data_IF_437998599862
#
_entry.id   IF_437998599862
#
_cell.length_a   1.000
_cell.length_b   1.000
_cell.length_c   1.000
_cell.angle_alpha   90.00
_cell.angle_beta   90.00
_cell.angle_gamma   90.00
#
_symmetry.space_group_name_H-M   'P 1'
#
loop_
_entity.id
_entity.type
_entity.pdbx_description
1 polymer ?
#
# COMPACT_ATOMS: atom_id res chain seq x y z
N UNK A 1 -60.94 -43.45 19.33
CA UNK A 1 -58.88 -43.46 19.35
C UNK A 1 -58.85 -42.25 21.04
N UNK A 2 -58.65 -42.99 22.60
CA UNK A 2 -58.77 -42.42 23.70
C UNK A 2 -58.09 -41.86 23.84
N UNK A 3 -57.17 -40.60 23.08
CA UNK A 3 -56.52 -39.82 23.82
C UNK A 3 -56.66 -39.48 24.64
N UNK A 4 -55.50 -40.58 25.89
CA UNK A 4 -55.36 -40.39 27.31
C UNK A 4 -54.64 -38.83 27.03
N UNK A 5 -55.42 -37.74 27.90
CA UNK A 5 -54.63 -36.37 28.48
C UNK A 5 -53.22 -36.08 28.24
N UNK A 6 -52.85 -36.96 29.20
CA UNK A 6 -51.18 -37.32 29.57
C UNK A 6 -50.16 -37.09 28.31
N UNK A 7 -51.10 -37.42 26.78
CA UNK A 7 -50.25 -37.31 25.47
C UNK A 7 -50.48 -36.18 25.58
N UNK A 8 -51.60 -35.35 25.11
CA UNK A 8 -52.07 -34.11 25.42
C UNK A 8 -51.02 -33.05 25.88
N UNK A 9 -50.67 -33.45 27.32
CA UNK A 9 -50.16 -32.50 27.90
C UNK A 9 -48.30 -32.39 27.35
N UNK A 10 -48.14 -33.55 27.24
CA UNK A 10 -46.58 -33.98 26.56
C UNK A 10 -46.24 -32.94 25.54
N UNK A 11 -46.99 -33.43 24.81
CA UNK A 11 -47.22 -32.64 23.28
C UNK A 11 -47.07 -31.05 23.39
N UNK A 12 -47.92 -30.42 24.44
CA UNK A 12 -47.59 -29.12 24.57
C UNK A 12 -46.17 -28.41 25.26
N UNK A 13 -46.03 -29.58 26.10
CA UNK A 13 -44.64 -28.83 27.02
C UNK A 13 -43.25 -29.18 25.85
N UNK A 14 -43.30 -29.94 24.91
CA UNK A 14 -42.75 -29.90 23.50
C UNK A 14 -42.75 -29.02 22.84
N UNK A 15 -43.72 -28.23 22.65
CA UNK A 15 -44.09 -27.01 21.54
C UNK A 15 -43.33 -25.71 22.20
N UNK A 16 -43.59 -26.15 24.11
CA UNK A 16 -42.80 -24.84 24.38
C UNK A 16 -41.56 -24.60 23.90
N UNK A 17 -40.75 -25.58 24.40
CA UNK A 17 -39.09 -25.73 24.52
C UNK A 17 -38.95 -25.69 22.77
N UNK A 18 -39.55 -26.36 22.22
CA UNK A 18 -39.19 -26.14 20.88
C UNK A 18 -39.48 -24.49 20.47
N UNK A 19 -40.67 -23.87 20.76
CA UNK A 19 -40.16 -22.12 20.82
C UNK A 19 -39.33 -21.58 21.35
N UNK A 20 -38.69 -21.85 22.30
CA UNK A 20 -37.84 -21.35 23.16
C UNK A 20 -36.64 -21.59 22.19
N UNK A 21 -36.16 -23.29 21.98
CA UNK A 21 -35.25 -23.00 21.12
C UNK A 21 -34.80 -22.09 19.75
N UNK A 22 -36.08 -22.32 19.44
CA UNK A 22 -36.22 -21.29 18.25
C UNK A 22 -36.06 -20.12 18.39
N UNK A 23 -36.26 -19.47 19.74
CA UNK A 23 -35.75 -17.72 20.17
C UNK A 23 -34.22 -17.57 20.42
N UNK A 24 -33.68 -18.66 20.73
CA UNK A 24 -32.61 -18.38 20.99
C UNK A 24 -31.64 -18.88 19.72
N UNK A 25 -32.06 -19.21 18.97
CA UNK A 25 -31.17 -19.63 17.40
C UNK A 25 -31.57 -18.33 16.45
N UNK A 26 -32.53 -17.37 16.72
CA UNK A 26 -32.37 -15.96 16.03
C UNK A 26 -32.00 -14.86 16.85
N UNK A 27 -31.63 -15.27 18.08
CA UNK A 27 -30.28 -14.29 18.95
C UNK A 27 -29.39 -14.66 18.69
N UNK A 28 -28.95 -16.16 18.39
CA UNK A 28 -27.37 -16.28 17.64
C UNK A 28 -27.57 -15.19 16.49
N UNK A 29 -28.44 -15.70 15.53
CA UNK A 29 -28.09 -14.82 13.82
C UNK A 29 -28.33 -13.39 13.89
N UNK A 30 -29.18 -12.77 15.17
CA UNK A 30 -28.74 -11.37 14.97
C UNK A 30 -27.06 -10.28 15.96
N UNK A 31 -26.25 -11.59 16.56
CA UNK A 31 -25.11 -11.31 16.54
C UNK A 31 -23.79 -11.42 15.18
N UNK A 32 -24.34 -12.02 14.75
CA UNK A 32 -23.09 -12.15 13.52
C UNK A 32 -23.74 -11.23 12.18
N UNK A 33 -24.56 -9.96 12.26
CA UNK A 33 -24.87 -9.37 11.40
C UNK A 33 -23.87 -7.75 11.44
N UNK A 34 -23.47 -7.71 12.89
CA UNK A 34 -23.04 -6.60 13.47
C UNK A 34 -21.49 -6.56 13.23
N UNK A 35 -20.57 -7.44 13.01
CA UNK A 35 -19.42 -7.21 12.13
C UNK A 35 -18.69 -7.01 10.68
N UNK A 36 -19.82 -5.97 10.22
CA UNK A 36 -19.04 -6.04 9.02
C UNK A 36 -18.99 -4.51 8.25
N UNK A 37 -18.32 -3.63 10.32
CA UNK A 37 -18.31 -2.23 9.52
C UNK A 37 -17.15 -2.05 10.02
N UNK A 38 -16.19 -1.34 10.26
CA UNK A 38 -14.70 -0.86 9.94
C UNK A 38 -13.69 -1.49 9.47
N UNK A 39 -13.02 -1.58 8.58
CA UNK A 39 -11.93 -1.86 7.59
C UNK A 39 -12.01 -0.83 7.81
N UNK A 40 -11.22 0.02 8.29
CA UNK A 40 -10.84 1.20 7.70
C UNK A 40 -9.34 1.28 6.54
N UNK A 41 -9.73 1.29 5.58
CA UNK A 41 -8.33 1.32 4.45
C UNK A 41 -8.00 2.23 4.51
N UNK A 42 -6.42 2.20 4.56
CA UNK A 42 -5.99 3.61 4.15
C UNK A 42 -5.97 4.96 3.84
N UNK A 43 -6.98 4.77 2.96
CA UNK A 43 -7.44 5.79 1.57
C UNK A 43 -8.90 6.26 1.68
N UNK A 44 -9.46 5.94 2.77
CA UNK A 44 -10.67 6.30 2.88
C UNK A 44 -11.19 7.92 2.65
N UNK A 45 -11.96 8.70 1.75
CA UNK A 45 -12.16 9.74 1.38
C UNK A 45 -13.59 10.31 2.49
N UNK A 46 -14.00 9.72 3.43
CA UNK A 46 -14.87 9.67 4.63
C UNK A 46 -14.19 9.83 5.72
N UNK A 47 -12.89 10.13 6.00
CA UNK A 47 -12.24 10.49 6.77
C UNK A 47 -12.42 12.05 7.04
N UNK A 48 -12.71 13.20 5.40
CA UNK A 48 -13.05 14.38 5.38
C UNK A 48 -13.93 14.99 6.12
N UNK A 49 -14.99 13.92 6.50
CA UNK A 49 -16.17 14.14 6.79
C UNK A 49 -16.33 14.47 8.71
N UNK A 50 -15.10 13.59 9.41
CA UNK A 50 -15.29 13.99 10.97
C UNK A 50 -13.73 13.94 11.36
N UNK A 51 -12.39 14.87 10.35
CA UNK A 51 -11.52 15.58 10.66
C UNK A 51 -11.97 16.70 10.68
N UNK A 52 -10.98 17.35 12.07
CA UNK A 52 -11.65 18.54 12.87
C UNK A 52 -10.67 19.82 11.96
N UNK A 53 -11.97 20.63 11.84
CA UNK A 53 -11.86 21.64 10.75
C UNK A 53 -10.38 22.42 10.72
N UNK A 54 -9.50 22.36 11.64
CA UNK A 54 -8.11 22.96 11.71
C UNK A 54 -6.81 21.89 11.89
N UNK A 55 -7.37 21.01 11.43
CA UNK A 55 -5.96 20.09 11.02
C UNK A 55 -5.02 20.21 10.62
N UNK A 56 -3.69 20.70 11.08
CA UNK A 56 -2.40 21.02 10.01
C UNK A 56 -1.86 19.91 9.09
N UNK A 57 -2.01 20.22 7.83
CA UNK A 57 -1.88 19.20 6.63
C UNK A 57 0.35 19.17 6.18
N UNK A 58 0.70 19.99 6.05
CA UNK A 58 2.02 20.06 6.01
C UNK A 58 3.55 20.63 7.00
N UNK A 59 4.42 19.26 6.93
CA UNK A 59 5.28 19.93 7.84
C UNK A 59 6.67 19.77 6.72
N UNK A 60 7.52 20.75 6.74
CA UNK A 60 8.68 20.98 5.90
C UNK A 60 10.05 20.86 6.76
N UNK A 61 10.89 20.38 6.73
CA UNK A 61 12.16 20.33 6.75
C UNK A 61 12.82 21.36 5.37
N UNK A 62 13.61 22.22 6.47
CA UNK A 62 14.23 23.30 5.41
C UNK A 62 15.91 23.49 6.51
N UNK A 63 16.53 22.80 6.35
CA UNK A 63 17.87 22.60 6.88
C UNK A 63 17.89 22.46 8.23
N UNK A 64 18.01 23.67 9.12
CA UNK A 64 18.12 23.49 10.73
C UNK A 64 16.44 23.50 11.71
N UNK A 65 15.42 23.21 10.55
CA UNK A 65 14.37 23.87 11.43
C UNK A 65 13.48 22.98 10.32
N UNK A 66 12.41 22.41 11.34
CA UNK A 66 11.35 22.18 10.59
C UNK A 66 9.94 22.68 11.07
N UNK A 67 9.63 22.82 10.13
CA UNK A 67 7.89 23.94 9.92
C UNK A 67 6.67 23.31 9.87
N UNK A 68 5.95 23.13 10.65
CA UNK A 68 4.22 22.80 10.72
C UNK A 68 3.38 24.01 10.12
N UNK A 69 2.87 23.53 9.00
CA UNK A 69 1.93 24.70 7.69
C UNK A 69 0.82 23.97 8.15
N UNK A 70 -0.42 25.07 7.73
CA UNK A 70 -1.41 24.12 7.65
C UNK A 70 -1.87 25.82 6.43
N UNK A 71 -2.11 24.78 5.69
CA UNK A 71 -2.44 25.39 3.97
C UNK A 71 -4.17 25.72 4.04
N UNK A 72 -4.76 25.17 4.32
CA UNK A 72 -6.52 25.54 4.68
C UNK A 72 -6.87 26.66 5.50
N UNK A 73 -5.85 27.24 6.22
CA UNK A 73 -6.50 28.09 7.06
C UNK A 73 -6.27 29.74 6.19
N UNK A 74 -7.56 30.43 6.22
CA UNK A 74 -8.14 31.35 5.51
C UNK A 74 -7.17 32.69 6.13
N UNK A 75 -6.52 33.33 5.23
CA UNK A 75 -5.92 34.42 6.03
C UNK A 75 -6.67 35.36 5.54
N UNK A 76 -7.37 36.28 6.90
CA UNK A 76 -8.08 37.39 6.69
C UNK A 76 -7.27 38.68 6.40
N UNK A 77 -6.91 38.92 4.98
CA UNK A 77 -6.23 40.55 4.75
C UNK A 77 -7.66 41.53 4.40
N UNK A 78 -7.23 42.31 4.78
CA UNK A 78 -7.99 43.59 4.40
C UNK A 78 -8.23 44.02 2.74
N UNK A 79 -8.23 43.04 2.09
CA UNK A 79 -8.46 43.04 0.70
C UNK A 79 -9.17 41.46 0.54
N UNK A 80 -9.51 40.71 1.10
CA UNK A 80 -10.39 39.28 0.80
C UNK A 80 -9.22 37.92 1.06
N UNK A 81 -10.19 36.62 1.17
CA UNK A 81 -9.79 35.63 1.53
C UNK A 81 -8.83 35.27 0.47
N UNK A 82 -7.35 35.00 0.66
CA UNK A 82 -6.26 34.96 0.18
C UNK A 82 -6.12 33.59 0.84
N UNK A 83 -5.70 32.28 0.30
CA UNK A 83 -4.89 30.79 0.75
C UNK A 83 -3.77 31.04 1.36
N UNK A 84 -3.57 31.58 2.64
CA UNK A 84 -2.74 31.78 3.13
C UNK A 84 -1.87 30.46 3.88
N UNK A 85 -0.66 30.16 3.69
CA UNK A 85 0.00 29.20 4.37
C UNK A 85 0.37 29.59 6.28
N UNK A 86 -0.51 29.21 6.66
CA UNK A 86 -0.46 29.61 8.37
C UNK A 86 0.83 28.69 9.14
N UNK A 87 1.99 29.67 9.45
CA UNK A 87 2.82 28.51 9.97
C UNK A 87 1.86 28.08 11.90
N UNK A 88 1.75 26.86 12.11
CA UNK A 88 1.53 26.56 13.27
C UNK A 88 2.44 26.34 14.33
N UNK A 89 3.48 25.46 14.04
CA UNK A 89 4.47 25.34 14.82
C UNK A 89 5.46 25.12 13.98
N UNK A 90 7.15 25.92 14.97
CA UNK A 90 8.67 25.65 14.63
C UNK A 90 8.98 24.85 15.49
N UNK A 91 9.80 23.18 14.86
CA UNK A 91 10.32 22.55 15.58
C UNK A 91 12.02 22.33 15.44
N UNK A 92 12.89 22.19 15.95
CA UNK A 92 14.17 22.09 16.08
C UNK A 92 14.82 20.39 15.35
N UNK A 93 13.85 19.61 15.68
CA UNK A 93 14.30 17.95 15.88
C UNK A 93 13.05 17.37 15.39
N UNK A 94 13.32 16.62 15.07
CA UNK A 94 11.92 15.43 14.40
C UNK A 94 11.39 14.50 15.88
N UNK A 95 12.19 14.70 17.31
CA UNK A 95 11.63 14.04 18.43
C UNK A 95 10.80 15.30 19.20
N UNK A 96 11.10 16.68 18.61
CA UNK A 96 10.09 17.50 19.10
C UNK A 96 8.52 17.53 18.68
N UNK A 97 8.80 17.42 17.04
CA UNK A 97 7.38 17.32 16.53
C UNK A 97 6.74 15.99 17.44
N UNK A 98 7.95 14.93 17.24
CA UNK A 98 7.15 13.40 17.89
C UNK A 98 6.35 13.30 18.82
N UNK A 99 6.95 14.40 20.01
CA UNK A 99 6.22 14.83 21.36
C UNK A 99 5.24 15.87 20.75
N UNK A 100 4.93 16.64 20.14
CA UNK A 100 3.71 17.41 19.72
C UNK A 100 2.59 16.22 19.04
N UNK A 101 3.03 15.43 18.51
CA UNK A 101 2.15 14.79 17.52
C UNK A 101 1.64 13.78 19.10
N UNK A 102 2.45 13.52 19.38
CA UNK A 102 1.77 12.16 20.81
C UNK A 102 1.19 13.09 21.28
N UNK A 103 1.04 14.41 22.27
CA UNK A 103 0.55 15.14 22.89
C UNK A 103 -1.08 14.97 22.16
N UNK A 104 -1.02 15.66 20.77
CA UNK A 104 -2.19 16.23 19.97
C UNK A 104 -2.74 14.65 19.76
N UNK A 105 -2.13 13.60 20.26
CA UNK A 105 -3.02 12.04 19.84
C UNK A 105 -3.67 11.87 21.31
N UNK A 106 -3.36 12.50 22.38
CA UNK A 106 -3.70 12.07 23.66
C UNK A 106 -4.62 12.98 23.99
N UNK A 107 -4.82 13.94 22.99
CA UNK A 107 -6.32 15.11 23.53
C UNK A 107 -7.59 14.33 22.34
N UNK A 108 -7.02 13.62 21.88
CA UNK A 108 -7.97 13.01 20.42
C UNK A 108 -7.71 13.49 19.34
N UNK A 109 -7.08 14.09 18.93
CA UNK A 109 -6.33 14.86 17.30
C UNK A 109 -5.91 13.85 17.25
N UNK A 110 -6.28 13.29 15.35
CA UNK A 110 -5.39 12.55 14.47
C UNK A 110 -5.64 13.09 13.40
N UNK A 111 -4.46 14.16 13.31
CA UNK A 111 -4.52 14.96 11.95
C UNK A 111 -3.18 14.25 10.82
N UNK A 112 -3.42 14.13 9.67
CA UNK A 112 -3.06 13.42 8.69
C UNK A 112 -1.76 14.90 8.21
N UNK A 113 -0.51 14.08 8.31
CA UNK A 113 0.46 15.47 7.87
C UNK A 113 1.81 15.21 6.97
N UNK A 114 1.72 15.13 5.56
CA UNK A 114 2.81 15.33 4.78
C UNK A 114 3.99 16.10 5.01
N UNK A 115 4.57 14.90 5.00
CA UNK A 115 6.52 15.68 5.24
C UNK A 115 7.45 15.57 4.21
N UNK A 116 8.06 16.63 3.71
CA UNK A 116 8.34 17.44 3.04
C UNK A 116 10.16 17.77 3.39
N UNK A 117 10.73 17.00 2.39
CA UNK A 117 12.44 17.31 2.94
C UNK A 117 12.79 18.32 1.45
N UNK A 118 13.85 20.02 1.57
CA UNK A 118 14.15 20.31 1.29
C UNK A 118 15.81 19.69 0.91
N UNK A 119 15.82 19.65 -0.63
CA UNK A 119 17.46 18.65 -1.34
C UNK A 119 17.91 19.94 -2.28
N UNK A 120 18.84 19.92 -2.33
CA UNK A 120 19.51 20.81 -3.43
C UNK A 120 20.25 19.98 -4.30
N UNK A 121 18.91 20.42 -5.67
CA UNK A 121 19.26 19.22 -6.97
C UNK A 121 20.98 19.43 -7.43
N UNK A 122 21.69 18.67 -8.38
CA UNK A 122 22.75 19.02 -8.82
C UNK A 122 22.92 19.99 -9.94
N UNK A 123 21.71 20.92 -10.00
CA UNK A 123 21.73 22.19 -10.32
C UNK A 123 21.78 23.57 -9.82
N UNK A 124 21.96 23.16 -8.53
CA UNK A 124 22.14 24.30 -7.23
C UNK A 124 20.44 24.68 -6.83
N UNK A 125 19.91 23.89 -7.58
CA UNK A 125 18.00 24.62 -6.94
C UNK A 125 17.66 23.84 -6.13
N UNK A 126 16.68 24.51 -4.94
CA UNK A 126 16.26 24.21 -3.92
C UNK A 126 14.78 23.10 -4.37
N UNK A 127 14.95 22.03 -4.18
CA UNK A 127 13.44 21.10 -4.88
C UNK A 127 12.93 20.56 -2.96
N UNK A 128 11.60 20.09 -3.25
CA UNK A 128 11.36 19.22 -1.83
C UNK A 128 10.76 18.24 -2.56
N UNK A 129 11.16 16.82 -1.60
CA UNK A 129 10.79 15.34 -2.04
C UNK A 129 9.97 15.29 -0.66
N UNK A 130 9.15 14.41 -0.88
CA UNK A 130 8.42 13.65 -0.07
C UNK A 130 9.25 12.42 0.45
N UNK A 131 9.36 11.93 1.71
CA UNK A 131 9.74 10.66 1.91
C UNK A 131 8.65 9.66 2.31
N UNK A 132 9.29 8.47 1.81
CA UNK A 132 7.68 7.71 2.31
C UNK A 132 8.88 6.57 2.94
N UNK A 133 8.57 5.42 3.66
CA UNK A 133 9.56 4.74 4.11
C UNK A 133 10.09 3.81 3.07
N UNK A 134 9.75 3.92 1.45
CA UNK A 134 10.02 3.18 0.74
C UNK A 134 11.19 3.81 0.17
N UNK A 135 11.49 5.04 0.01
CA UNK A 135 12.43 5.89 -0.56
C UNK A 135 13.21 5.92 0.52
N UNK A 136 13.63 5.23 1.05
CA UNK A 136 15.09 5.07 2.21
C UNK A 136 15.94 3.88 1.68
N UNK A 137 16.14 4.05 0.72
CA UNK A 137 17.87 3.22 -0.41
C UNK A 137 18.48 4.69 0.01
N UNK A 138 19.04 4.86 0.78
CA UNK A 138 20.09 6.06 0.86
C UNK A 138 21.06 5.33 -0.40
N UNK A 139 21.26 6.73 -1.44
CA UNK A 139 22.42 6.27 -2.51
C UNK A 139 23.44 6.10 -2.02
N UNK A 140 24.14 4.98 -1.28
CA UNK A 140 25.01 4.83 -1.16
C UNK A 140 25.94 4.57 -2.24
N UNK A 141 26.06 5.45 -3.05
CA UNK A 141 27.11 6.07 -4.09
C UNK A 141 27.48 7.02 -4.66
N UNK A 142 28.47 7.93 -3.95
CA UNK A 142 29.07 8.64 -4.85
C UNK A 142 29.68 8.54 -5.93
N UNK A 143 29.27 9.39 -6.87
CA UNK A 143 29.28 9.56 -7.96
C UNK A 143 29.18 8.25 -9.27
N UNK A 144 28.38 8.82 -9.64
CA UNK A 144 27.64 8.23 -11.23
C UNK A 144 28.23 9.57 -12.53
N UNK A 145 28.85 9.03 -13.33
CA UNK A 145 29.05 9.86 -14.42
C UNK A 145 27.25 9.95 -15.25
N UNK A 146 26.77 10.78 -15.12
CA UNK A 146 25.52 11.17 -16.27
C UNK A 146 26.39 10.28 -17.24
N UNK A 147 25.56 9.31 -17.97
CA UNK A 147 25.58 8.35 -19.05
C UNK A 147 25.25 9.60 -20.19
N UNK A 148 26.30 10.31 -21.01
CA UNK A 148 25.30 10.63 -22.00
C UNK A 148 24.68 10.04 -23.20
N UNK A 149 23.58 9.66 -23.22
CA UNK A 149 22.91 8.57 -24.30
C UNK A 149 23.69 8.49 -25.11
N UNK A 150 24.12 7.33 -26.02
CA UNK A 150 24.68 7.15 -27.29
C UNK A 150 24.43 7.39 -28.35
N UNK A 151 23.35 8.30 -28.46
CA UNK A 151 22.14 8.42 -29.56
C UNK A 151 22.24 10.53 -30.01
N UNK A 152 23.46 10.54 -29.69
CA UNK A 152 23.56 12.38 -30.58
C UNK A 152 24.75 12.08 -31.28
N UNK A 153 25.81 11.44 -31.83
CA UNK A 153 26.24 11.43 -32.86
C UNK A 153 25.74 10.87 -34.76
N UNK A 154 24.53 10.74 -34.68
CA UNK A 154 24.12 10.69 -36.53
C UNK A 154 22.92 11.07 -36.83
N UNK A 155 22.51 12.69 -35.97
CA UNK A 155 21.46 13.07 -36.81
C UNK A 155 21.96 14.24 -37.52
N UNK A 156 21.80 14.18 -38.96
CA UNK A 156 22.38 15.01 -39.56
C UNK A 156 21.69 16.49 -39.25
N UNK A 157 22.36 17.73 -39.39
CA UNK A 157 22.21 19.21 -38.85
C UNK A 157 20.69 20.33 -39.52
N UNK A 158 20.41 19.23 -40.65
CA UNK A 158 18.95 19.89 -41.54
C UNK A 158 17.73 19.68 -40.99
N UNK A 159 17.46 18.98 -39.50
CA UNK A 159 15.80 18.85 -39.15
C UNK A 159 15.69 19.91 -37.95
N UNK A 160 16.26 20.94 -37.99
CA UNK A 160 16.41 21.63 -36.67
C UNK A 160 14.63 22.37 -36.49
N UNK A 161 13.91 22.52 -37.44
CA UNK A 161 12.56 23.37 -37.07
C UNK A 161 11.54 22.33 -37.03
N UNK A 162 11.38 21.24 -36.73
CA UNK A 162 10.14 20.17 -36.11
C UNK A 162 10.42 20.05 -34.53
N UNK A 163 10.43 21.01 -33.60
CA UNK A 163 10.48 20.85 -32.10
C UNK A 163 9.22 20.83 -31.79
N UNK A 164 9.19 19.22 -31.16
CA UNK A 164 7.37 18.38 -30.98
C UNK A 164 7.40 19.53 -29.45
N UNK A 165 6.58 20.19 -29.07
CA UNK A 165 6.04 20.72 -27.87
C UNK A 165 6.18 19.87 -26.63
N UNK A 166 6.80 19.38 -25.92
CA UNK A 166 6.43 18.76 -24.31
C UNK A 166 7.73 18.20 -24.07
N UNK A 167 8.27 19.75 -22.94
CA UNK A 167 9.10 18.86 -22.06
C UNK A 167 7.73 19.12 -20.88
N UNK A 168 6.94 18.13 -20.77
CA UNK A 168 5.86 18.30 -19.33
C UNK A 168 6.77 17.46 -18.33
N UNK A 169 7.76 17.86 -17.86
CA UNK A 169 8.78 17.02 -16.35
C UNK A 169 7.47 17.05 -15.20
N UNK A 170 6.75 16.24 -15.51
CA UNK A 170 5.87 15.32 -13.99
C UNK A 170 4.64 14.95 -14.39
N UNK A 171 5.03 14.48 -15.74
CA UNK A 171 3.91 13.39 -15.88
C UNK A 171 4.27 11.74 -16.11
N UNK A 172 3.63 10.77 -15.07
CA UNK A 172 3.93 9.71 -15.54
C UNK A 172 3.93 9.20 -17.01
N UNK A 173 4.71 8.22 -17.47
CA UNK A 173 5.05 8.43 -18.87
C UNK A 173 3.56 7.74 -19.45
N UNK A 174 3.25 8.57 -20.42
CA UNK A 174 2.02 8.28 -21.21
C UNK A 174 2.11 6.78 -22.15
N UNK A 175 1.22 6.01 -20.93
CA UNK A 175 1.15 4.40 -21.38
C UNK A 175 1.28 4.14 -23.08
N UNK A 176 1.80 3.50 -23.87
CA UNK A 176 1.19 3.70 -25.27
C UNK A 176 -0.02 2.91 -25.24
N UNK A 177 -0.86 3.29 -25.07
CA UNK A 177 -2.61 2.62 -26.00
C UNK A 177 -1.98 1.65 -27.16
N UNK A 178 -1.06 0.91 -26.73
CA UNK A 178 -0.78 -0.16 -27.78
C UNK A 178 -2.60 -1.17 -27.40
N UNK A 179 -3.30 -1.99 -28.40
CA UNK A 179 -4.28 -2.45 -27.99
C UNK A 179 -3.96 -3.86 -27.09
N UNK A 180 -5.24 -3.82 -26.35
CA UNK A 180 -4.76 -4.88 -25.63
C UNK A 180 -4.88 -6.16 -26.14
N UNK A 181 -3.44 -6.32 -26.64
CA UNK A 181 -2.62 -8.05 -27.01
C UNK A 181 -3.14 -8.65 -25.60
N UNK A 182 -3.69 -9.53 -25.23
CA UNK A 182 -4.10 -10.76 -24.51
C UNK A 182 -2.85 -11.76 -24.06
N UNK A 183 -2.22 -11.77 -25.06
CA UNK A 183 -0.80 -12.25 -25.51
C UNK A 183 0.32 -12.15 -24.22
N UNK A 184 0.11 -12.90 -23.50
CA UNK A 184 1.21 -13.27 -22.19
C UNK A 184 2.71 -12.83 -22.56
N UNK A 185 3.28 -11.52 -22.43
CA UNK A 185 4.53 -10.61 -23.06
C UNK A 185 5.96 -11.49 -21.73
N UNK A 186 6.99 -12.26 -22.82
CA UNK A 186 8.28 -12.56 -21.75
C UNK A 186 8.70 -11.18 -21.17
N UNK A 187 8.95 -10.88 -19.65
CA UNK A 187 9.94 -10.09 -19.51
C UNK A 187 11.17 -10.19 -19.95
N UNK A 188 11.53 -8.76 -20.78
CA UNK A 188 13.16 -8.89 -21.14
C UNK A 188 14.22 -8.75 -19.91
N UNK A 189 14.79 -9.36 -19.46
CA UNK A 189 15.83 -9.39 -18.41
C UNK A 189 16.78 -9.27 -18.79
N UNK A 190 17.65 -8.14 -19.06
CA UNK A 190 19.42 -8.23 -19.27
C UNK A 190 20.16 -9.03 -18.09
N UNK A 191 19.73 -9.30 -16.68
CA UNK A 191 20.09 -10.51 -16.40
C UNK A 191 20.49 -11.91 -16.86
N UNK A 192 19.48 -12.26 -18.10
CA UNK A 192 19.36 -13.52 -18.49
C UNK A 192 19.87 -13.61 -19.96
N UNK A 193 19.93 -11.93 -20.49
CA UNK A 193 20.31 -12.37 -21.74
C UNK A 193 21.60 -13.38 -22.22
N UNK A 194 22.69 -13.37 -21.42
CA UNK A 194 23.99 -14.48 -21.16
C UNK A 194 23.47 -15.98 -21.15
N UNK A 195 23.05 -16.87 -21.97
CA UNK A 195 22.62 -17.83 -21.70
C UNK A 195 23.52 -19.20 -20.97
N UNK A 196 24.52 -18.93 -20.19
CA UNK A 196 25.29 -19.52 -19.62
C UNK A 196 24.93 -19.09 -17.72
N UNK A 197 24.59 -18.14 -17.52
CA UNK A 197 24.61 -17.38 -16.24
C UNK A 197 23.10 -17.23 -15.84
N UNK A 198 22.47 -16.75 -14.72
CA UNK A 198 20.77 -16.31 -14.29
C UNK A 198 19.92 -17.37 -15.06
N UNK A 199 19.97 -18.46 -15.56
CA UNK A 199 18.98 -19.11 -16.16
C UNK A 199 17.37 -19.57 -14.98
N UNK A 200 18.51 -20.06 -14.15
CA UNK A 200 17.16 -20.31 -13.14
C UNK A 200 16.92 -19.45 -11.91
N UNK A 201 17.71 -17.98 -12.03
CA UNK A 201 17.31 -17.23 -11.05
C UNK A 201 15.87 -16.48 -11.12
N UNK A 202 15.69 -15.87 -9.98
CA UNK A 202 14.63 -14.67 -10.22
C UNK A 202 15.06 -13.65 -11.02
N UNK A 203 13.62 -13.22 -11.69
CA UNK A 203 13.75 -12.16 -12.44
C UNK A 203 14.82 -10.85 -12.26
N UNK A 204 15.57 -10.01 -12.65
CA UNK A 204 15.62 -8.64 -12.59
C UNK A 204 14.69 -7.76 -12.07
N UNK A 205 15.12 -6.94 -11.13
CA UNK A 205 14.45 -5.13 -10.88
C UNK A 205 14.46 -4.70 -11.88
N UNK A 206 13.24 -4.37 -12.54
CA UNK A 206 13.21 -3.18 -13.56
C UNK A 206 13.14 -2.13 -12.95
N UNK A 207 14.30 -0.84 -12.80
CA UNK A 207 13.26 0.41 -12.55
C UNK A 207 12.63 1.39 -13.36
N UNK A 208 12.44 1.19 -14.66
CA UNK A 208 11.84 1.67 -15.56
C UNK A 208 10.47 1.63 -16.13
N UNK A 209 10.27 0.28 -15.38
CA UNK A 209 8.36 0.07 -15.49
C UNK A 209 8.18 -0.02 -16.95
N UNK A 210 8.76 -1.14 -17.69
CA UNK A 210 8.35 -0.96 -19.17
C UNK A 210 7.08 -2.01 -19.48
N UNK A 211 6.35 -2.73 -18.56
CA UNK A 211 5.84 -3.84 -18.66
C UNK A 211 4.18 -3.09 -17.74
N UNK A 212 4.34 -2.06 -17.43
CA UNK A 212 2.97 -1.15 -16.96
C UNK A 212 1.77 -1.20 -17.59
N UNK A 213 0.80 -2.06 -17.71
CA UNK A 213 -0.36 -2.07 -18.02
C UNK A 213 -0.79 -3.15 -19.00
N UNK A 214 0.48 -4.27 -19.08
CA UNK A 214 0.87 -5.20 -20.29
C UNK A 214 1.22 -6.45 -19.11
N UNK A 215 0.53 -7.77 -19.90
CA UNK A 215 0.21 -9.13 -18.84
C UNK A 215 1.28 -9.57 -19.69
N UNK A 216 2.41 -9.73 -18.22
CA UNK A 216 3.52 -10.69 -18.21
C UNK A 216 3.74 -12.23 -17.79
N UNK A 217 4.69 -12.35 -17.62
CA UNK A 217 4.82 -14.12 -17.54
C UNK A 217 5.21 -14.24 -16.09
N UNK A 218 5.66 -13.22 -15.68
CA UNK A 218 5.31 -12.78 -14.04
C UNK A 218 3.95 -12.34 -13.42
N UNK A 219 3.02 -12.16 -14.25
CA UNK A 219 1.98 -11.75 -13.38
C UNK A 219 1.18 -13.35 -13.73
N UNK A 220 1.40 -14.21 -14.81
CA UNK A 220 0.79 -15.55 -14.72
C UNK A 220 1.05 -16.03 -13.39
N UNK A 221 2.40 -16.03 -12.82
CA UNK A 221 3.10 -17.12 -11.85
C UNK A 221 1.96 -16.24 -10.95
N UNK A 222 1.98 -14.78 -11.00
CA UNK A 222 1.28 -14.71 -9.37
C UNK A 222 -0.42 -14.68 -9.69
N UNK A 223 -0.89 -15.02 -10.74
CA UNK A 223 -2.44 -15.32 -10.85
C UNK A 223 -2.66 -16.77 -10.50
N UNK A 224 -1.34 -18.02 -11.05
CA UNK A 224 -1.92 -19.23 -10.51
C UNK A 224 -1.46 -19.22 -9.07
N UNK A 225 -1.14 -18.42 -7.88
CA UNK A 225 -1.12 -18.49 -6.60
C UNK A 225 -2.40 -17.86 -6.13
N UNK A 226 -3.34 -17.16 -7.03
CA UNK A 226 -4.53 -16.66 -6.29
C UNK A 226 -5.65 -17.90 -6.84
N UNK A 227 -5.23 -18.84 -7.65
CA UNK A 227 -6.29 -20.15 -7.82
C UNK A 227 -5.90 -21.75 -7.53
N UNK A 228 -5.54 -21.53 -6.79
CA UNK A 228 -5.20 -22.58 -5.88
C UNK A 228 -6.11 -23.62 -5.29
N UNK A 229 -6.71 -24.59 -6.22
CA UNK A 229 -7.41 -25.36 -5.29
C UNK A 229 -7.29 -26.33 -3.47
N UNK A 230 -7.99 -25.37 -2.78
CA UNK A 230 -7.67 -26.08 -1.43
C UNK A 230 -8.76 -27.00 -1.52
N UNK A 231 -7.61 -28.30 -1.38
CA UNK A 231 -8.00 -29.38 -1.52
C UNK A 231 -7.67 -29.91 0.11
N UNK A 232 -7.27 -28.72 1.17
CA UNK A 232 -7.08 -29.12 2.05
C UNK A 232 -8.51 -27.98 2.94
N UNK A 233 -9.18 -26.74 2.61
CA UNK A 233 -10.18 -26.28 2.73
C UNK A 233 -11.87 -26.85 1.50
N UNK A 234 -11.94 -27.55 1.75
CA UNK A 234 -13.28 -28.26 0.76
C UNK A 234 -14.28 -27.32 -0.06
N UNK A 235 -14.30 -25.47 0.66
CA UNK A 235 -15.05 -24.41 0.19
C UNK A 235 -14.24 -23.05 -0.32
N UNK A 236 -13.68 -22.95 0.03
CA UNK A 236 -13.06 -21.69 -0.59
C UNK A 236 -11.84 -21.44 -1.69
N UNK A 237 -11.74 -21.23 -2.10
CA UNK A 237 -10.94 -20.49 -3.84
C UNK A 237 -10.17 -19.74 -2.97
N UNK A 238 -9.19 -19.63 -1.87
CA UNK A 238 -8.28 -18.38 -1.27
C UNK A 238 -6.67 -18.93 -1.54
N UNK A 239 -6.06 -17.84 -1.55
CA UNK A 239 -4.47 -18.13 -2.00
C UNK A 239 -3.53 -18.40 -0.64
N UNK A 240 -2.15 -18.43 -0.29
CA UNK A 240 -2.15 -19.04 0.19
C UNK A 240 -0.69 -17.90 0.68
N UNK A 241 -1.03 -16.55 -0.53
CA UNK A 241 -0.04 -15.92 -0.65
C UNK A 241 -0.58 -14.78 -0.42
N UNK A 242 -0.10 -13.86 0.83
CA UNK A 242 -0.63 -12.73 1.73
C UNK A 242 -0.91 -11.43 0.77
N UNK A 243 -0.53 -11.34 -0.56
CA UNK A 243 -0.45 -10.55 -1.34
C UNK A 243 -1.41 -10.52 -2.45
N UNK A 244 -2.25 -11.57 -2.33
CA UNK A 244 -3.45 -11.84 -3.24
C UNK A 244 -4.88 -11.16 -2.41
N UNK A 245 -5.51 -10.54 -3.00
CA UNK A 245 -6.82 -10.32 -2.83
C UNK A 245 -8.07 -10.97 -1.85
N UNK A 246 -7.76 -12.39 -2.19
CA UNK A 246 -8.34 -13.73 -1.44
C UNK A 246 -7.13 -14.33 -0.48
N UNK A 247 -6.68 -13.60 -0.23
CA UNK A 247 -6.10 -14.04 0.69
C UNK A 247 -6.13 -15.31 2.14
N UNK A 248 -6.09 -16.62 2.29
CA UNK A 248 -6.69 -17.46 3.71
C UNK A 248 -5.95 -16.95 4.87
N UNK A 249 -5.26 -15.92 5.08
CA UNK A 249 -4.46 -15.81 6.11
C UNK A 249 -3.17 -16.35 6.83
N UNK A 250 -2.76 -16.25 7.70
CA UNK A 250 -1.61 -16.59 8.54
C UNK A 250 -1.46 -17.93 8.79
N UNK A 251 -2.89 -18.25 9.28
CA UNK A 251 -2.44 -19.81 9.52
C UNK A 251 -2.69 -21.17 8.54
N UNK A 252 -3.66 -20.19 7.46
CA UNK A 252 -3.91 -21.79 6.21
C UNK A 252 -2.23 -21.72 5.62
N UNK A 253 -1.67 -19.63 5.58
CA UNK A 253 -0.46 -19.90 5.42
C UNK A 253 0.80 -21.10 6.01
N UNK A 254 0.84 -21.00 7.03
CA UNK A 254 1.50 -21.89 8.14
C UNK A 254 1.02 -23.16 7.92
N UNK A 255 0.09 -23.65 7.59
CA UNK A 255 -0.48 -24.90 7.39
C UNK A 255 0.29 -25.78 6.02
N UNK A 256 0.42 -24.86 5.04
CA UNK A 256 0.83 -25.17 3.58
C UNK A 256 2.35 -24.92 4.04
N UNK A 257 2.81 -24.24 4.54
CA UNK A 257 4.24 -23.94 4.86
C UNK A 257 4.44 -25.70 5.58
N UNK A 258 3.69 -26.23 6.63
CA UNK A 258 4.00 -27.18 7.11
C UNK A 258 3.82 -28.67 6.47
N UNK A 259 3.14 -28.34 5.88
CA UNK A 259 2.32 -29.58 4.75
C UNK A 259 3.69 -29.83 4.01
N UNK A 260 4.72 -28.77 3.57
CA UNK A 260 5.91 -28.79 2.83
C UNK A 260 5.39 -27.95 1.47
N UNK A 261 3.92 -27.56 1.26
CA UNK A 261 3.85 -27.54 -0.37
C UNK A 261 4.99 -25.78 -0.86
N UNK A 262 5.80 -25.37 0.00
CA UNK A 262 6.37 -24.59 -0.28
C UNK A 262 8.37 -24.98 0.26
N UNK A 263 8.81 -26.35 0.43
CA UNK A 263 9.94 -27.17 0.54
C UNK A 263 10.58 -26.28 -0.15
N UNK A 264 12.15 -26.25 -0.28
CA UNK A 264 13.31 -25.31 -0.25
C UNK A 264 13.01 -23.84 -1.04
N UNK A 265 11.89 -22.89 -0.35
CA UNK A 265 11.40 -22.30 -0.73
C UNK A 265 11.17 -21.01 0.57
N UNK A 266 11.38 -22.09 1.81
CA UNK A 266 11.13 -21.17 3.38
C UNK A 266 12.41 -20.21 3.17
N UNK A 267 11.72 -19.06 4.26
CA UNK A 267 12.74 -17.45 4.58
C UNK A 267 12.01 -17.50 6.10
N UNK A 268 12.98 -18.39 6.63
CA UNK A 268 13.48 -17.47 8.22
C UNK A 268 13.81 -16.59 8.19
N UNK A 269 12.93 -16.01 9.18
CA UNK A 269 13.56 -14.41 9.96
C UNK A 269 15.05 -14.54 10.65
N UNK A 270 15.83 -13.92 10.08
CA UNK A 270 17.04 -13.84 10.68
C UNK A 270 16.72 -13.63 12.29
N UNK A 271 17.43 -14.58 13.26
CA UNK A 271 17.17 -14.29 14.19
C UNK A 271 18.95 -13.40 15.00
N UNK A 272 18.53 -12.44 15.18
CA UNK A 272 19.67 -11.51 15.23
C UNK A 272 20.18 -11.53 16.70
N UNK A 273 21.29 -12.01 17.37
CA UNK A 273 21.19 -11.81 19.26
C UNK A 273 21.22 -10.89 19.46
N UNK A 274 20.32 -10.43 20.58
CA UNK A 274 20.34 -9.37 21.21
C UNK A 274 21.56 -9.03 22.11
N UNK A 275 22.31 -8.13 21.50
CA UNK A 275 23.69 -7.66 22.24
C UNK A 275 22.89 -7.41 23.67
N UNK A 276 23.32 -7.93 24.24
CA UNK A 276 22.78 -7.32 25.88
C UNK A 276 24.10 -5.91 25.94
N UNK A 277 23.34 -5.24 26.31
CA UNK A 277 24.03 -4.03 27.23
C UNK A 277 24.09 -3.97 27.78
N UNK A 278 25.51 -4.58 28.00
CA UNK A 278 26.90 -4.19 29.60
C UNK A 278 26.88 -2.69 30.14
#
# INVERSE_FOLDING_TARGET
MKFTTKYICILLIILVFLGIFLFYLNQLTRTQAIEEENVVEGFDTNVSKNLPKNCPNLLINRGDAIVLYNTNAAESGEHGVKPGTHIVAVFKTLEEYAKYVQHQRSIGNYCPVLYLRQETSAQGKDVYKMYTPNSEIPDQGAGKPVFKPPFLESVPIWDLHHQPPFYVEGGLPAVPTEPVNNQVIQVMDASRENGQFNKDDYPGFDPYGLYVGKATNLDEIHVSTQNLDSNFHQTNKCSYNPADSNWCGVIATQQAVDSGMFANNEVNKAIYPHVAVV
#
